data_IF_037005135267
#
_entry.id   IF_037005135267
#
_cell.length_a   1.000
_cell.length_b   1.000
_cell.length_c   1.000
_cell.angle_alpha   90.00
_cell.angle_beta   90.00
_cell.angle_gamma   90.00
#
_symmetry.space_group_name_H-M   'P 1'
#
loop_
_entity.id
_entity.type
_entity.pdbx_description
1 polymer ?
#
# COMPACT_ATOMS: atom_id res chain seq x y z
N UNK A 1 -31.98 58.63 -11.51
CA UNK A 1 -31.07 57.62 -11.90
C UNK A 1 -29.98 57.17 -11.07
N UNK A 2 -29.98 56.33 -9.96
CA UNK A 2 -29.00 55.60 -8.95
C UNK A 2 -28.36 54.57 -9.15
N UNK A 3 -27.02 54.99 -9.75
CA UNK A 3 -26.08 53.65 -9.91
C UNK A 3 -25.93 53.17 -9.00
N UNK A 4 -26.35 51.83 -8.50
CA UNK A 4 -25.93 50.91 -7.23
C UNK A 4 -24.66 50.27 -7.80
N UNK A 5 -23.42 50.17 -6.83
CA UNK A 5 -21.84 49.54 -7.09
C UNK A 5 -22.40 48.11 -7.03
N UNK A 6 -21.80 47.57 -8.07
CA UNK A 6 -21.70 45.69 -7.97
C UNK A 6 -20.37 46.11 -7.26
N UNK A 7 -20.41 45.39 -5.95
CA UNK A 7 -19.53 44.79 -5.22
C UNK A 7 -19.26 43.38 -5.49
N UNK A 8 -17.88 43.15 -6.32
CA UNK A 8 -17.57 41.85 -6.74
C UNK A 8 -16.70 41.29 -5.06
N UNK A 9 -17.89 40.16 -4.85
CA UNK A 9 -17.52 39.62 -3.83
C UNK A 9 -15.66 38.67 -4.23
N UNK A 10 -14.95 39.49 -3.15
CA UNK A 10 -13.73 38.60 -3.18
C UNK A 10 -13.91 37.20 -2.85
N UNK A 11 -13.70 36.24 -3.80
CA UNK A 11 -13.74 34.57 -3.01
C UNK A 11 -13.00 34.50 -1.38
N UNK A 12 -13.50 33.44 -0.66
CA UNK A 12 -13.31 33.52 0.71
C UNK A 12 -12.03 32.68 0.44
N UNK A 13 -10.99 32.99 1.31
CA UNK A 13 -9.62 32.11 1.09
C UNK A 13 -10.17 30.89 1.09
N UNK A 14 -9.48 29.88 0.42
CA UNK A 14 -9.28 28.24 0.37
C UNK A 14 -9.09 27.76 1.35
N UNK A 15 -10.01 27.22 2.25
CA UNK A 15 -9.12 26.37 3.67
C UNK A 15 -8.55 25.25 2.78
N UNK A 16 -7.57 24.84 3.60
CA UNK A 16 -6.76 23.92 2.92
C UNK A 16 -6.18 23.05 4.09
N UNK A 17 -6.38 21.23 3.86
CA UNK A 17 -6.44 20.45 4.63
C UNK A 17 -5.19 19.39 4.60
N UNK A 18 -4.66 19.40 5.68
CA UNK A 18 -3.35 18.26 5.90
C UNK A 18 -3.69 16.99 5.93
N UNK A 19 -3.42 16.51 4.92
CA UNK A 19 -3.39 14.84 4.85
C UNK A 19 -2.84 14.04 6.31
N UNK A 20 -3.48 13.44 7.05
CA UNK A 20 -2.66 12.92 8.34
C UNK A 20 -2.19 12.13 7.58
N UNK A 21 -2.13 11.72 6.44
CA UNK A 21 -1.09 10.53 6.42
C UNK A 21 0.04 10.70 5.80
N UNK A 22 0.13 11.45 4.35
CA UNK A 22 1.32 11.95 3.50
C UNK A 22 1.92 13.06 4.38
N UNK A 23 0.93 13.94 5.00
CA UNK A 23 1.08 16.02 5.40
C UNK A 23 0.72 16.39 3.98
N UNK A 24 0.55 16.11 2.83
CA UNK A 24 0.74 16.70 1.75
C UNK A 24 -0.71 17.57 1.57
N UNK A 25 -0.64 18.85 1.64
CA UNK A 25 -1.52 19.93 1.78
C UNK A 25 -2.68 19.73 0.49
N UNK A 26 -3.42 19.79 0.74
CA UNK A 26 -4.69 19.19 -0.15
C UNK A 26 -5.81 20.84 -0.01
N UNK A 27 -6.80 20.95 -0.88
CA UNK A 27 -7.87 22.04 -0.75
C UNK A 27 -8.77 21.03 0.10
N UNK A 28 -9.66 21.74 0.76
CA UNK A 28 -10.80 21.65 1.61
C UNK A 28 -12.21 21.42 0.95
N UNK A 29 -12.54 20.20 0.86
CA UNK A 29 -13.88 19.99 0.21
C UNK A 29 -13.06 18.21 -0.78
N UNK A 30 -12.01 18.18 -1.01
CA UNK A 30 -11.48 16.85 -1.26
C UNK A 30 -11.59 15.75 -0.06
N UNK A 31 -12.39 14.67 -1.13
CA UNK A 31 -12.58 13.45 -0.42
C UNK A 31 -10.88 12.63 0.13
N UNK A 32 -10.48 12.55 -1.17
CA UNK A 32 -9.15 11.53 -1.00
C UNK A 32 -7.97 12.70 -1.48
N UNK A 33 -6.54 12.32 -0.88
CA UNK A 33 -5.55 13.26 -0.87
C UNK A 33 -5.15 13.17 -2.34
N UNK A 34 -4.67 14.29 -3.12
CA UNK A 34 -3.88 14.21 -4.70
C UNK A 34 -2.55 13.54 -4.69
N UNK A 35 -1.90 13.23 -3.64
CA UNK A 35 -0.75 12.65 -3.91
C UNK A 35 -0.35 11.35 -2.99
N UNK A 36 -1.28 10.94 -2.13
CA UNK A 36 -1.23 9.49 -1.55
C UNK A 36 -2.21 8.78 -1.88
N UNK A 37 -3.63 9.32 -1.98
CA UNK A 37 -4.76 8.62 -2.50
C UNK A 37 -5.79 8.45 -1.25
N UNK A 38 -4.89 8.56 0.28
CA UNK A 38 -5.83 8.58 1.56
C UNK A 38 -7.07 9.77 1.88
N UNK A 39 -8.24 8.80 2.40
CA UNK A 39 -9.66 9.91 2.80
C UNK A 39 -9.17 10.60 3.11
N UNK A 40 -9.47 11.69 3.40
CA UNK A 40 -9.36 13.22 3.76
C UNK A 40 -10.78 13.64 4.81
N UNK A 41 -11.90 12.59 4.52
CA UNK A 41 -12.82 12.99 5.42
C UNK A 41 -12.50 12.50 7.04
N UNK A 42 -12.28 13.59 7.66
CA UNK A 42 -12.39 13.39 9.38
C UNK A 42 -13.52 13.38 9.90
N UNK A 43 -14.37 13.01 9.44
CA UNK A 43 -16.05 13.18 10.30
C UNK A 43 -16.35 11.72 10.26
N UNK A 44 -16.34 11.53 11.63
CA UNK A 44 -16.61 10.38 11.94
C UNK A 44 -18.29 10.39 11.38
N UNK A 45 -18.55 9.48 10.41
CA UNK A 45 -19.98 9.24 9.83
C UNK A 45 -20.45 8.14 11.41
N UNK A 46 -21.42 9.16 12.22
CA UNK A 46 -22.40 8.25 12.90
C UNK A 46 -22.98 7.52 11.89
N UNK A 47 -22.46 5.90 11.75
CA UNK A 47 -23.15 5.26 11.29
C UNK A 47 -24.73 5.33 11.46
N UNK A 48 -25.96 5.62 10.91
CA UNK A 48 -27.28 4.84 11.70
C UNK A 48 -27.55 3.78 11.03
N UNK A 49 -27.24 2.99 11.75
CA UNK A 49 -27.88 1.52 11.67
C UNK A 49 -29.05 1.27 10.28
N UNK A 50 -28.43 0.81 9.39
CA UNK A 50 -29.18 0.22 8.34
C UNK A 50 -29.20 -1.09 8.66
N UNK A 51 -30.71 -1.40 9.41
CA UNK A 51 -31.16 -2.93 9.26
C UNK A 51 -30.12 -3.73 8.83
N UNK A 52 -30.57 -4.96 9.71
CA UNK A 52 -30.12 -6.39 9.44
C UNK A 52 -30.40 -7.29 8.50
N UNK A 53 -29.44 -6.89 7.77
CA UNK A 53 -30.05 -8.39 6.62
C UNK A 53 -29.78 -9.24 6.71
N UNK A 54 -30.53 -9.77 6.88
CA UNK A 54 -30.46 -11.59 7.09
C UNK A 54 -29.27 -12.21 6.19
N UNK A 55 -29.01 -13.07 6.45
CA UNK A 55 -27.25 -14.02 5.92
C UNK A 55 -28.29 -14.73 5.45
N UNK A 56 -28.05 -14.90 4.07
CA UNK A 56 -28.21 -15.64 2.94
C UNK A 56 -27.19 -15.59 1.86
N UNK A 57 -26.50 -17.05 2.43
CA UNK A 57 -25.26 -17.45 1.60
C UNK A 57 -24.82 -16.60 0.70
N UNK A 58 -23.79 -15.83 0.86
CA UNK A 58 -22.90 -15.26 -0.06
C UNK A 58 -21.45 -16.10 0.31
N UNK A 59 -21.45 -17.45 0.04
CA UNK A 59 -19.81 -17.98 -0.60
C UNK A 59 -19.90 -18.15 -1.93
N UNK A 60 -20.16 -17.05 -2.63
CA UNK A 60 -19.45 -17.71 -4.30
C UNK A 60 -19.45 -16.17 -4.87
N UNK A 61 -19.24 -14.77 -4.12
CA UNK A 61 -19.16 -14.41 -4.97
C UNK A 61 -17.39 -13.79 -4.39
N UNK A 62 -16.67 -13.71 -4.73
CA UNK A 62 -15.28 -13.06 -4.41
C UNK A 62 -14.85 -12.50 -3.15
N UNK A 63 -13.85 -12.91 -2.07
CA UNK A 63 -14.01 -11.72 -0.95
C UNK A 63 -13.23 -10.98 -1.69
N UNK A 64 -14.07 -10.18 -1.37
CA UNK A 64 -13.20 -8.29 -1.24
C UNK A 64 -12.61 -8.53 -0.20
N UNK A 65 -11.08 -8.77 -0.52
CA UNK A 65 -10.02 -9.35 0.48
C UNK A 65 -10.12 -7.35 1.00
N UNK A 66 -10.33 -6.88 2.59
CA UNK A 66 -9.66 -6.26 2.73
C UNK A 66 -9.35 -6.82 3.97
N UNK A 67 -8.03 -8.04 3.44
CA UNK A 67 -7.53 -8.67 3.83
C UNK A 67 -6.90 -8.53 5.12
N UNK A 68 -6.95 -9.17 6.44
CA UNK A 68 -6.15 -9.18 7.56
C UNK A 68 -5.15 -8.36 7.63
N UNK A 69 -4.69 -6.96 8.90
CA UNK A 69 -3.01 -7.15 9.04
C UNK A 69 -2.43 -7.73 10.11
N UNK A 70 -3.42 -8.59 10.98
CA UNK A 70 -2.89 -9.17 11.84
C UNK A 70 -2.06 -10.74 11.05
N UNK A 71 -0.74 -10.16 11.57
CA UNK A 71 0.07 -11.52 11.20
C UNK A 71 0.88 -12.14 12.70
N UNK A 72 0.62 -13.19 12.55
CA UNK A 72 0.74 -13.79 13.84
C UNK A 72 2.61 -14.48 14.02
N UNK A 73 2.82 -14.46 15.41
CA UNK A 73 4.66 -14.72 15.13
C UNK A 73 5.00 -16.21 14.67
N UNK A 74 4.25 -16.99 14.74
CA UNK A 74 4.37 -18.44 14.07
C UNK A 74 3.97 -18.51 12.42
N UNK A 75 3.62 -17.16 11.97
CA UNK A 75 3.00 -16.84 10.57
C UNK A 75 4.14 -16.99 9.63
N UNK A 76 3.72 -17.74 8.43
CA UNK A 76 4.74 -17.52 7.22
C UNK A 76 3.81 -16.84 5.90
N UNK A 77 4.64 -15.76 5.20
CA UNK A 77 4.12 -15.46 4.27
C UNK A 77 4.30 -16.54 2.89
N UNK A 78 3.58 -16.40 2.13
CA UNK A 78 2.87 -16.73 0.79
C UNK A 78 3.28 -15.68 -0.26
N UNK A 79 4.43 -15.43 -1.04
CA UNK A 79 4.23 -14.94 -2.10
C UNK A 79 4.47 -15.36 -3.85
N UNK A 80 2.83 -15.52 -4.24
CA UNK A 80 2.69 -15.32 -5.76
C UNK A 80 2.89 -14.37 -6.37
N UNK A 81 4.52 -14.67 -7.06
CA UNK A 81 4.99 -13.52 -8.34
C UNK A 81 4.21 -14.13 -9.40
N UNK A 82 3.29 -12.98 -10.15
CA UNK A 82 2.90 -13.19 -11.44
C UNK A 82 3.84 -13.72 -12.60
N UNK A 83 3.16 -15.22 -13.24
CA UNK A 83 4.03 -15.80 -14.04
C UNK A 83 4.80 -16.84 -13.86
N UNK A 84 4.63 -16.93 -12.44
CA UNK A 84 5.37 -18.03 -11.89
C UNK A 84 4.81 -19.06 -11.88
N UNK A 85 5.34 -20.78 -11.79
CA UNK A 85 4.22 -21.94 -11.44
C UNK A 85 4.77 -21.92 -9.93
N UNK A 86 5.39 -22.07 -9.07
CA UNK A 86 5.05 -22.05 -7.35
C UNK A 86 5.21 -20.79 -6.69
N UNK A 87 4.80 -20.49 -5.61
CA UNK A 87 5.24 -19.37 -4.94
C UNK A 87 6.01 -19.84 -4.16
N UNK A 88 6.35 -18.54 -3.36
CA UNK A 88 7.62 -18.13 -2.57
C UNK A 88 7.22 -18.44 -1.25
N UNK A 89 7.93 -19.61 -0.76
CA UNK A 89 7.26 -19.47 0.95
C UNK A 89 8.47 -19.13 2.05
N UNK A 90 8.27 -17.97 2.81
CA UNK A 90 8.75 -17.90 3.83
C UNK A 90 8.53 -17.29 5.40
N UNK A 91 9.24 -17.60 6.34
CA UNK A 91 8.92 -17.14 7.66
C UNK A 91 9.15 -15.56 7.50
N UNK A 92 8.76 -14.68 7.77
CA UNK A 92 9.92 -13.18 7.70
C UNK A 92 10.83 -13.21 8.75
N UNK A 93 11.85 -12.63 8.39
CA UNK A 93 12.44 -12.14 9.48
C UNK A 93 12.08 -10.92 10.27
N UNK A 94 13.27 -10.13 10.83
CA UNK A 94 12.41 -8.98 11.38
C UNK A 94 12.76 -8.00 10.16
N UNK A 95 13.66 -7.79 9.36
CA UNK A 95 13.92 -7.24 7.85
C UNK A 95 14.43 -8.42 7.12
N UNK A 96 13.51 -8.40 5.92
CA UNK A 96 13.28 -9.33 4.54
C UNK A 96 13.62 -8.59 3.58
N UNK A 97 14.60 -8.34 2.68
CA UNK A 97 14.99 -7.72 1.63
C UNK A 97 14.34 -8.14 0.82
N UNK A 98 13.64 -7.59 -0.10
CA UNK A 98 12.93 -8.00 -1.56
C UNK A 98 13.88 -6.81 -2.56
N UNK A 99 14.63 -7.99 -3.79
CA UNK A 99 15.33 -7.66 -4.54
C UNK A 99 16.06 -8.65 -5.40
N UNK A 100 16.78 -8.13 -6.36
CA UNK A 100 17.53 -9.67 -7.37
C UNK A 100 18.95 -9.38 -6.43
N UNK A 101 18.94 -10.74 -6.92
CA UNK A 101 20.54 -11.16 -6.14
C UNK A 101 22.10 -10.84 -6.59
N UNK A 102 22.76 -10.06 -6.07
CA UNK A 102 23.88 -9.58 -6.46
C UNK A 102 25.62 -10.66 -5.73
N UNK A 103 26.07 -10.85 -6.61
CA UNK A 103 27.16 -12.27 -6.17
C UNK A 103 28.22 -11.37 -4.80
N UNK A 104 27.89 -10.08 -4.72
CA UNK A 104 28.80 -9.28 -3.88
C UNK A 104 28.32 -8.40 -2.71
N UNK A 105 27.21 -8.61 -2.34
CA UNK A 105 26.59 -8.37 -1.08
C UNK A 105 25.92 -8.94 -0.20
N UNK A 106 26.21 -10.17 0.15
CA UNK A 106 25.39 -11.20 1.09
C UNK A 106 24.96 -10.82 2.64
N UNK A 107 25.29 -9.35 2.80
CA UNK A 107 25.29 -8.97 4.50
C UNK A 107 23.61 -9.00 4.82
N UNK A 108 22.86 -9.15 4.01
CA UNK A 108 21.06 -9.35 4.53
C UNK A 108 20.53 -10.46 3.77
N UNK A 109 19.48 -10.97 4.47
CA UNK A 109 18.64 -12.12 4.00
C UNK A 109 18.03 -11.15 2.15
N UNK A 110 18.14 -11.29 1.39
CA UNK A 110 17.46 -10.87 0.51
C UNK A 110 16.73 -12.04 -0.25
N UNK A 111 15.40 -11.84 -0.17
CA UNK A 111 14.82 -12.48 -1.09
C UNK A 111 15.01 -12.09 -2.54
N UNK A 112 15.49 -13.30 -3.62
CA UNK A 112 16.06 -12.93 -3.97
C UNK A 112 15.20 -13.41 -5.66
N UNK A 113 14.71 -12.45 -6.24
CA UNK A 113 13.55 -12.02 -7.75
C UNK A 113 14.13 -12.51 -8.53
N UNK A 114 15.42 -12.72 -8.70
CA UNK A 114 16.03 -12.89 -9.82
C UNK A 114 16.15 -14.11 -11.10
N UNK A 115 15.04 -15.22 -10.60
CA UNK A 115 14.81 -15.85 -11.04
C UNK A 115 13.10 -15.62 -12.00
N UNK A 116 12.60 -14.79 -11.83
CA UNK A 116 11.54 -14.34 -11.96
C UNK A 116 11.58 -12.80 -13.13
N UNK A 117 12.77 -12.57 -13.53
CA UNK A 117 12.85 -11.87 -14.25
C UNK A 117 13.11 -10.81 -13.64
N UNK A 118 13.25 -10.41 -12.61
CA UNK A 118 13.91 -9.45 -11.81
C UNK A 118 14.43 -7.56 -12.38
N UNK A 119 15.67 -8.57 -13.26
CA UNK A 119 16.13 -7.75 -14.12
C UNK A 119 16.40 -7.10 -15.02
N UNK A 120 15.05 -7.54 -16.13
CA UNK A 120 14.22 -6.94 -16.97
C UNK A 120 12.99 -6.05 -16.76
N UNK A 121 12.46 -6.66 -15.74
CA UNK A 121 11.09 -5.54 -14.74
C UNK A 121 11.79 -4.84 -14.16
N UNK A 122 13.07 -4.20 -14.05
CA UNK A 122 13.40 -3.28 -13.18
C UNK A 122 13.81 -3.22 -11.68
N UNK A 123 13.82 -4.53 -11.39
CA UNK A 123 13.78 -4.69 -9.73
C UNK A 123 15.28 -4.18 -9.53
N UNK A 124 15.55 -3.41 -8.08
CA UNK A 124 16.79 -2.80 -7.77
C UNK A 124 17.78 -3.94 -7.12
N UNK A 125 19.22 -3.92 -7.12
CA UNK A 125 19.18 -5.27 -6.47
C UNK A 125 18.87 -5.48 -4.35
N UNK A 126 18.37 -4.23 -3.62
CA UNK A 126 17.70 -3.87 -2.88
C UNK A 126 16.61 -2.50 -3.09
N UNK A 127 15.21 -3.65 -3.38
CA UNK A 127 14.41 -2.76 -4.19
C UNK A 127 13.24 -2.47 -2.71
N UNK A 128 12.85 -3.13 -1.95
CA UNK A 128 12.03 -2.93 -0.65
C UNK A 128 12.15 -3.89 -0.10
N UNK A 129 11.56 -3.16 1.83
CA UNK A 129 11.83 -4.23 2.73
C UNK A 129 10.61 -4.80 3.25
N UNK A 130 10.51 -5.92 3.50
CA UNK A 130 9.32 -6.39 4.68
C UNK A 130 9.58 -6.05 6.22
N UNK A 131 9.19 -5.41 7.06
CA UNK A 131 9.88 -5.64 7.92
C UNK A 131 8.45 -5.75 8.92
N UNK A 132 9.17 -7.05 10.16
CA UNK A 132 8.04 -7.67 10.64
C UNK A 132 8.38 -7.28 12.38
N UNK A 133 6.52 -6.21 12.33
CA UNK A 133 6.10 -5.80 14.01
C UNK A 133 5.90 -6.96 14.38
N UNK A 134 5.36 -6.71 16.02
CA UNK A 134 4.89 -7.68 17.04
C UNK A 134 3.54 -8.75 16.17
N UNK A 135 2.65 -8.08 15.14
CA UNK A 135 1.55 -8.53 14.81
C UNK A 135 1.24 -8.59 13.45
N UNK A 136 1.89 -7.53 12.94
CA UNK A 136 1.92 -7.06 11.72
C UNK A 136 3.19 -6.90 11.06
N UNK A 137 3.22 -6.74 9.43
CA UNK A 137 3.85 -7.01 8.42
C UNK A 137 3.88 -5.34 7.83
N UNK A 138 5.31 -4.72 7.37
CA UNK A 138 5.38 -3.88 6.41
C UNK A 138 5.79 -3.57 5.94
N UNK A 139 5.57 -3.14 4.63
CA UNK A 139 6.90 -2.65 3.20
C UNK A 139 7.25 -1.51 3.23
N UNK A 140 8.52 -1.44 3.22
CA UNK A 140 9.57 -0.31 2.65
C UNK A 140 9.86 -0.26 1.77
N UNK A 141 9.64 0.88 0.75
CA UNK A 141 10.47 1.13 -0.39
C UNK A 141 12.12 1.60 0.01
N UNK A 142 13.08 1.14 -0.78
CA UNK A 142 14.61 1.40 -0.17
C UNK A 142 14.61 2.34 -0.98
N UNK A 143 14.23 3.39 -1.52
CA UNK A 143 14.87 4.27 -2.74
C UNK A 143 14.92 3.41 -3.91
N UNK A 144 14.42 2.38 -4.29
CA UNK A 144 14.18 1.81 -5.47
C UNK A 144 14.24 2.86 -6.62
N UNK A 145 14.87 2.77 -8.08
CA UNK A 145 14.96 2.76 -8.90
C UNK A 145 13.64 3.64 -9.55
N UNK A 146 12.77 2.16 -10.27
CA UNK A 146 11.71 2.25 -10.67
C UNK A 146 10.47 2.28 -9.66
N UNK A 147 10.59 2.02 -8.18
CA UNK A 147 9.44 2.46 -7.18
C UNK A 147 8.79 0.89 -6.82
N UNK A 148 8.47 1.41 -5.86
CA UNK A 148 7.86 -0.06 -4.92
C UNK A 148 6.11 0.53 -5.23
N UNK A 149 5.12 -0.42 -5.38
CA UNK A 149 3.46 0.11 -5.21
C UNK A 149 2.66 -0.90 -4.37
N UNK A 150 2.08 -0.22 -3.57
CA UNK A 150 1.35 -1.49 -3.03
C UNK A 150 -0.32 -1.14 -3.15
N UNK A 151 -1.11 -2.20 -4.00
CA UNK A 151 -2.70 -2.28 -4.15
C UNK A 151 -2.37 -0.91 -5.55
N UNK A 152 -1.91 -1.06 -6.33
CA UNK A 152 -1.47 0.28 -7.30
C UNK A 152 -1.20 1.72 -6.63
N UNK A 153 -0.54 1.91 -5.63
CA UNK A 153 -0.12 3.19 -5.11
C UNK A 153 1.49 2.97 -4.55
N UNK A 154 1.78 3.74 -5.43
CA UNK A 154 2.85 4.16 -5.01
C UNK A 154 3.56 4.43 -3.72
N UNK A 155 4.80 4.07 -2.83
CA UNK A 155 5.30 3.86 -1.69
C UNK A 155 6.27 5.63 -1.75
N UNK A 156 6.09 6.10 -0.92
CA UNK A 156 7.39 7.08 -0.89
C UNK A 156 8.32 6.18 0.25
N UNK A 157 9.59 6.64 -0.44
CA UNK A 157 10.87 6.11 -0.12
C UNK A 157 11.18 6.14 1.28
N UNK A 158 11.47 4.60 2.43
CA UNK A 158 11.71 4.89 3.16
C UNK A 158 10.63 4.89 4.48
N UNK A 159 8.95 4.76 4.00
CA UNK A 159 8.03 5.33 4.88
C UNK A 159 7.64 3.41 4.49
N UNK A 160 6.98 3.37 5.78
CA UNK A 160 6.80 2.03 6.26
C UNK A 160 4.90 1.78 6.08
N UNK A 161 4.85 1.16 4.99
CA UNK A 161 2.85 0.60 4.91
C UNK A 161 2.96 -0.29 5.45
N UNK A 162 1.65 -0.30 5.88
CA UNK A 162 1.08 -2.05 6.95
C UNK A 162 0.70 -3.10 5.73
N UNK A 163 1.31 -4.13 5.63
CA UNK A 163 0.59 -5.13 4.76
C UNK A 163 -0.75 -5.72 4.96
N UNK A 164 -1.29 -6.58 4.11
CA UNK A 164 -2.33 -7.35 4.62
C UNK A 164 -2.47 -8.31 3.69
N UNK A 165 -3.24 -8.80 4.08
CA UNK A 165 -3.25 -10.19 3.31
C UNK A 165 -4.04 -10.54 2.04
N UNK A 166 -3.28 -10.69 1.69
CA UNK A 166 -3.81 -10.67 -0.08
C UNK A 166 -3.39 -9.38 -1.23
N UNK A 167 -2.60 -8.63 -0.62
CA UNK A 167 -2.14 -7.18 -1.02
C UNK A 167 -1.06 -7.55 -1.98
N UNK A 168 -1.60 -6.81 -3.62
CA UNK A 168 -0.69 -6.99 -4.46
C UNK A 168 0.81 -5.64 -4.59
N UNK A 169 1.30 -6.10 -4.43
CA UNK A 169 2.94 -5.57 -4.38
C UNK A 169 3.59 -5.62 -5.65
N UNK A 170 4.09 -4.35 -6.51
CA UNK A 170 4.66 -4.33 -7.90
C UNK A 170 6.10 -3.53 -7.43
N UNK A 171 6.86 -4.43 -7.49
CA UNK A 171 8.62 -4.01 -7.55
C UNK A 171 8.88 -3.36 -9.41
N UNK A 172 9.03 -2.32 -9.31
CA UNK A 172 9.07 -1.85 -11.09
C UNK A 172 8.14 -2.60 -11.57
N UNK A 173 8.19 -3.40 -12.50
CA UNK A 173 7.30 -4.35 -13.65
C UNK A 173 6.89 -5.58 -12.96
N UNK A 174 7.48 -6.04 -12.15
CA UNK A 174 7.55 -7.39 -11.68
C UNK A 174 6.16 -7.03 -10.43
N UNK A 175 5.55 -8.10 -10.56
CA UNK A 175 4.04 -7.86 -9.56
C UNK A 175 3.75 -9.42 -8.81
N UNK A 176 3.57 -9.06 -7.42
CA UNK A 176 3.25 -10.22 -7.11
C UNK A 176 2.49 -9.96 -5.56
N UNK A 177 1.99 -10.79 -5.03
CA UNK A 177 0.79 -11.17 -4.16
C UNK A 177 0.98 -12.00 -3.18
N UNK A 178 0.75 -11.29 -1.89
CA UNK A 178 0.93 -11.98 -0.47
C UNK A 178 -0.19 -12.44 0.27
N UNK A 179 0.11 -13.58 0.87
CA UNK A 179 -0.91 -14.05 1.21
C UNK A 179 -0.48 -14.31 3.19
N UNK A 180 -0.79 -14.37 3.90
CA UNK A 180 -0.69 -15.16 5.04
C UNK A 180 -1.15 -16.63 5.66
N UNK A 181 -0.47 -17.03 5.79
CA UNK A 181 -0.47 -18.26 6.46
C UNK A 181 -0.01 -18.53 7.76
#
# INVERSE_FOLDING_TARGET
MQLVPLTVGVPAPYEMKICPYCAHVNMEGLLFCEDCGEILTGTQVKTTSTRQLETANFDILGKSTWGTARFSREASIILHVRDAAEPIVLAPQDETTLGRADTAQLAKPVLDLTPFGAQEKGVSRRHASILRGDETLTLVDLGSVNGTHLNGQRLIPNQPRVLRDGDEIRLGKLVCHIYFK
#
